data_IF_688848468329
#
_entry.id   IF_688848468329
#
_cell.length_a   1.000
_cell.length_b   1.000
_cell.length_c   1.000
_cell.angle_alpha   90.00
_cell.angle_beta   90.00
_cell.angle_gamma   90.00
#
_symmetry.space_group_name_H-M   'P 1'
#
loop_
_entity.id
_entity.type
_entity.pdbx_description
1 polymer ?
#
# COMPACT_ATOMS: atom_id res chain seq x y z
N UNK A 1 9.43 26.26 -13.60
CA UNK A 1 9.00 26.35 -12.23
C UNK A 1 9.62 24.88 -11.65
N UNK A 2 10.89 25.25 -11.24
CA UNK A 2 11.42 23.83 -10.42
C UNK A 2 10.40 23.44 -9.44
N UNK A 3 10.20 22.30 -9.27
CA UNK A 3 9.09 21.12 -8.12
C UNK A 3 9.82 21.57 -7.07
N UNK A 4 9.95 22.92 -6.42
CA UNK A 4 10.22 23.13 -4.76
C UNK A 4 9.42 22.52 -4.26
N UNK A 5 10.01 21.07 -3.84
CA UNK A 5 9.23 20.77 -2.69
C UNK A 5 9.24 21.30 -1.44
N UNK A 6 7.87 21.78 -0.91
CA UNK A 6 7.79 22.26 0.18
C UNK A 6 7.94 21.62 1.32
N UNK A 7 9.15 21.40 1.96
CA UNK A 7 9.47 20.87 3.10
C UNK A 7 9.26 21.54 4.54
N UNK A 8 8.62 22.71 4.13
CA UNK A 8 8.15 23.19 5.47
C UNK A 8 6.92 23.07 5.81
N UNK A 9 6.08 22.15 4.66
CA UNK A 9 4.68 21.28 4.92
C UNK A 9 4.91 20.15 5.40
N UNK A 10 5.78 19.51 5.82
CA UNK A 10 6.13 17.82 6.20
C UNK A 10 5.72 17.86 7.15
N UNK A 11 4.61 16.81 7.45
CA UNK A 11 4.20 16.64 8.67
C UNK A 11 4.90 16.08 9.89
N UNK A 12 4.60 16.38 11.05
CA UNK A 12 5.73 15.41 12.00
C UNK A 12 6.20 14.38 12.02
N UNK A 13 8.09 13.99 11.91
CA UNK A 13 8.78 12.60 11.71
C UNK A 13 7.85 11.85 12.13
N UNK A 14 7.30 11.90 13.41
CA UNK A 14 6.95 10.96 14.28
C UNK A 14 5.67 9.90 13.75
N UNK A 15 4.93 10.59 12.35
CA UNK A 15 3.92 10.07 11.69
C UNK A 15 4.28 9.02 11.24
N UNK A 16 4.79 9.05 9.92
CA UNK A 16 5.66 8.11 9.15
C UNK A 16 6.66 6.66 10.49
N UNK A 17 7.51 7.09 11.18
CA UNK A 17 8.33 7.01 11.70
C UNK A 17 7.87 5.62 12.67
N UNK A 18 6.61 5.67 12.42
CA UNK A 18 5.96 4.76 13.69
C UNK A 18 5.74 3.03 12.88
N UNK A 19 5.39 3.98 11.30
CA UNK A 19 5.04 2.23 10.62
C UNK A 19 6.42 1.90 9.97
N UNK A 20 7.55 2.75 9.74
CA UNK A 20 8.34 2.17 9.63
C UNK A 20 9.26 1.24 10.77
N UNK A 21 9.28 2.04 11.66
CA UNK A 21 9.87 0.66 12.95
C UNK A 21 8.58 -0.75 13.39
N UNK A 22 7.85 -0.39 12.89
CA UNK A 22 6.80 -2.20 13.43
C UNK A 22 6.87 -2.57 11.94
N UNK A 23 7.46 -2.36 10.69
CA UNK A 23 7.01 -2.91 9.63
C UNK A 23 7.86 -4.01 9.42
N UNK A 24 9.22 -3.65 9.76
CA UNK A 24 10.41 -4.71 9.69
C UNK A 24 9.97 -6.13 10.81
N UNK A 25 9.23 -5.81 12.52
CA UNK A 25 8.47 -6.91 12.72
C UNK A 25 7.69 -8.24 11.99
N UNK A 26 7.14 -7.41 11.11
CA UNK A 26 5.93 -8.59 10.57
C UNK A 26 6.68 -8.71 9.54
N UNK A 27 7.86 -8.77 8.89
CA UNK A 27 8.63 -9.21 7.79
C UNK A 27 9.31 -10.54 8.42
N UNK A 28 9.93 -10.06 10.19
CA UNK A 28 10.74 -11.05 10.46
C UNK A 28 9.53 -12.23 11.34
N UNK A 29 8.33 -11.93 11.55
CA UNK A 29 7.29 -12.90 11.75
C UNK A 29 7.27 -13.83 10.74
N UNK A 30 7.09 -13.10 9.47
CA UNK A 30 7.50 -14.22 8.06
C UNK A 30 8.03 -14.77 8.08
N UNK A 31 9.04 -14.56 8.01
CA UNK A 31 10.84 -15.45 8.61
C UNK A 31 10.54 -16.65 9.09
N UNK A 32 10.23 -16.47 10.48
CA UNK A 32 9.74 -17.15 11.49
C UNK A 32 8.90 -18.21 11.15
N UNK A 33 7.95 -18.01 10.62
CA UNK A 33 7.13 -18.66 10.59
C UNK A 33 7.23 -19.96 9.32
N UNK A 34 8.33 -19.33 8.16
CA UNK A 34 8.93 -20.21 7.55
C UNK A 34 10.29 -20.78 8.14
N UNK A 35 10.84 -20.27 8.91
CA UNK A 35 11.87 -21.33 9.56
C UNK A 35 10.89 -22.50 10.71
N UNK A 36 9.82 -22.16 11.14
CA UNK A 36 9.42 -22.94 12.51
C UNK A 36 7.87 -23.85 11.12
N UNK A 37 7.36 -23.41 10.52
CA UNK A 37 7.01 -24.80 9.08
C UNK A 37 7.72 -25.37 8.27
N UNK A 38 8.54 -25.04 7.92
CA UNK A 38 9.75 -25.23 7.26
C UNK A 38 9.27 -25.71 6.19
N UNK A 39 9.83 -26.41 4.84
CA UNK A 39 9.65 -26.02 3.20
C UNK A 39 8.04 -26.87 2.83
N UNK A 40 7.14 -27.07 3.82
CA UNK A 40 6.01 -27.55 3.77
C UNK A 40 4.82 -26.40 3.80
N UNK A 41 4.95 -25.01 4.09
CA UNK A 41 4.91 -24.05 3.94
C UNK A 41 4.80 -23.65 2.13
N UNK A 42 5.36 -23.69 1.34
CA UNK A 42 5.98 -23.43 0.23
C UNK A 42 4.98 -24.58 -0.53
N UNK A 43 4.56 -25.75 -0.19
CA UNK A 43 4.04 -26.68 -1.15
C UNK A 43 2.90 -26.24 -1.90
N UNK A 44 1.97 -25.17 -1.70
CA UNK A 44 1.13 -24.65 -2.53
C UNK A 44 0.87 -23.43 -2.04
N UNK A 45 0.45 -22.30 -2.80
CA UNK A 45 0.30 -21.12 -2.91
C UNK A 45 -1.11 -21.31 -2.02
N UNK A 46 -2.03 -22.03 -1.55
CA UNK A 46 -2.57 -22.40 -0.90
C UNK A 46 -2.39 -22.50 0.25
N UNK A 47 -1.47 -22.89 1.27
CA UNK A 47 -1.21 -23.52 1.94
C UNK A 47 -1.68 -21.97 3.26
N UNK A 48 -2.40 -22.29 4.57
CA UNK A 48 -2.66 -21.57 5.33
C UNK A 48 -1.80 -20.54 5.87
N UNK A 49 -0.36 -21.36 6.19
CA UNK A 49 0.85 -20.61 6.62
C UNK A 49 0.93 -19.35 5.27
N UNK A 50 1.48 -20.06 3.98
CA UNK A 50 1.98 -19.35 3.06
C UNK A 50 0.70 -17.89 3.37
N UNK A 51 -0.38 -18.19 3.20
CA UNK A 51 -1.45 -17.20 3.04
C UNK A 51 -1.06 -15.82 4.07
N UNK A 52 -1.04 -16.29 5.39
CA UNK A 52 -0.49 -15.99 6.44
C UNK A 52 0.96 -15.35 6.27
N UNK A 53 1.98 -15.85 5.66
CA UNK A 53 3.62 -15.14 5.67
C UNK A 53 3.00 -14.19 4.30
N UNK A 54 2.54 -14.32 3.29
CA UNK A 54 2.05 -13.27 2.58
C UNK A 54 1.65 -12.54 3.07
N UNK A 55 0.18 -12.11 3.54
CA UNK A 55 0.13 -10.86 4.38
C UNK A 55 0.46 -10.44 5.13
N UNK A 56 1.69 -11.03 6.21
CA UNK A 56 2.30 -10.54 6.82
C UNK A 56 3.80 -10.21 6.12
N UNK A 57 3.89 -10.05 5.05
CA UNK A 57 4.58 -9.07 4.09
C UNK A 57 3.89 -7.94 3.46
N UNK A 58 2.39 -8.40 2.56
CA UNK A 58 2.26 -7.23 2.10
C UNK A 58 1.52 -6.09 2.66
N UNK A 59 0.63 -6.87 4.09
CA UNK A 59 -0.35 -5.78 4.78
C UNK A 59 0.47 -4.94 6.16
N UNK A 60 1.43 -6.21 6.58
CA UNK A 60 2.19 -6.00 8.09
C UNK A 60 3.41 -5.09 7.57
N UNK A 61 4.22 -5.72 6.54
CA UNK A 61 5.59 -4.50 5.87
C UNK A 61 4.83 -3.53 4.78
N UNK A 62 4.64 -3.90 3.55
CA UNK A 62 4.85 -3.43 2.18
C UNK A 62 3.43 -2.15 2.43
N UNK A 63 2.26 -2.69 2.55
CA UNK A 63 1.18 -1.30 2.85
C UNK A 63 1.10 -0.74 3.87
N UNK A 64 1.64 -1.10 5.36
CA UNK A 64 2.54 -0.06 6.46
C UNK A 64 3.39 0.75 5.86
N UNK A 65 4.54 0.24 5.44
CA UNK A 65 5.81 1.10 4.76
C UNK A 65 4.47 1.76 3.94
N UNK A 66 3.95 2.13 2.40
CA UNK A 66 3.62 2.45 1.55
C UNK A 66 3.00 3.54 1.93
N UNK A 67 1.59 3.33 3.48
CA UNK A 67 1.12 4.12 4.01
C UNK A 67 1.51 5.40 4.67
N UNK A 68 2.40 4.41 5.30
CA UNK A 68 3.13 5.46 6.23
C UNK A 68 3.82 6.79 5.34
N UNK A 69 4.83 6.34 4.47
CA UNK A 69 5.13 7.40 3.73
C UNK A 69 4.29 8.10 3.53
N UNK A 70 3.25 7.87 2.48
CA UNK A 70 2.23 8.73 1.79
C UNK A 70 1.75 9.72 2.72
N UNK A 71 1.53 9.74 4.15
CA UNK A 71 1.47 10.45 4.59
C UNK A 71 2.39 11.71 4.95
N UNK A 72 3.49 11.40 4.32
CA UNK A 72 4.59 12.49 4.83
C UNK A 72 4.73 12.92 2.88
N UNK A 73 4.61 12.20 1.82
CA UNK A 73 4.67 12.54 0.71
C UNK A 73 4.05 13.46 0.01
N UNK A 74 2.23 13.52 0.34
CA UNK A 74 1.14 13.97 -0.14
C UNK A 74 0.82 15.04 0.29
N UNK A 75 1.66 15.70 1.19
CA UNK A 75 1.79 17.16 1.69
C UNK A 75 3.27 17.85 1.11
N UNK A 76 4.28 17.07 0.65
CA UNK A 76 5.23 17.28 0.02
C UNK A 76 5.21 18.11 -1.61
N UNK A 77 4.71 16.36 -2.23
CA UNK A 77 4.70 16.34 -3.34
C UNK A 77 3.54 17.19 -4.21
N UNK A 78 2.53 16.77 -3.46
CA UNK A 78 1.18 17.13 -4.05
C UNK A 78 0.36 18.71 -3.50
N UNK A 79 0.83 19.25 -2.36
CA UNK A 79 0.42 19.96 -1.54
C UNK A 79 -0.77 19.80 -0.76
N UNK A 80 -1.18 18.42 -0.91
CA UNK A 80 -2.19 17.54 -0.01
C UNK A 80 -2.07 17.48 0.92
N UNK A 81 -2.47 18.14 1.61
CA UNK A 81 -2.16 18.09 3.52
C UNK A 81 -3.40 17.49 3.95
N UNK A 82 -3.21 16.39 4.77
CA UNK A 82 -4.19 15.59 5.67
C UNK A 82 -4.92 16.44 7.03
N UNK A 83 -5.77 16.49 7.32
CA UNK A 83 -6.11 16.89 8.51
C UNK A 83 -5.77 16.40 9.65
N UNK A 84 -4.99 16.64 10.74
CA UNK A 84 -4.32 16.08 11.80
C UNK A 84 -3.17 15.19 11.27
N UNK A 85 -2.62 14.70 10.49
CA UNK A 85 -1.55 13.76 10.03
C UNK A 85 -0.89 12.82 11.20
N UNK A 86 -1.26 13.48 12.68
CA UNK A 86 -0.31 12.03 13.57
C UNK A 86 -1.93 11.46 14.03
N UNK A 87 -3.14 12.03 14.20
CA UNK A 87 -4.16 10.85 14.29
C UNK A 87 -4.33 10.40 13.20
N UNK A 88 -4.26 10.82 12.29
CA UNK A 88 -4.18 9.93 10.71
C UNK A 88 -3.39 8.87 10.95
N UNK A 89 -1.97 8.91 10.94
CA UNK A 89 -1.40 7.99 11.54
C UNK A 89 -1.64 7.03 12.80
N UNK A 90 -1.63 7.32 13.75
CA UNK A 90 -2.40 6.54 14.76
C UNK A 90 -3.22 5.35 14.79
N UNK A 91 -4.42 5.56 14.32
CA UNK A 91 -5.71 4.70 14.34
C UNK A 91 -5.11 4.44 12.98
N UNK A 92 -4.25 4.70 11.97
CA UNK A 92 -4.10 3.40 10.43
C UNK A 92 -3.08 2.42 11.06
N UNK A 93 -2.12 2.93 11.71
CA UNK A 93 -1.01 2.39 12.38
C UNK A 93 -1.48 1.25 12.86
N UNK A 94 -2.49 1.28 14.27
CA UNK A 94 -3.13 0.52 14.77
C UNK A 94 -4.01 -0.43 14.43
N UNK A 95 -4.85 0.02 13.31
CA UNK A 95 -5.56 -0.80 12.53
C UNK A 95 -5.23 -1.87 11.26
N UNK A 96 -3.88 -1.37 10.75
CA UNK A 96 -2.85 -2.15 9.70
C UNK A 96 -2.26 -3.23 10.80
N UNK A 97 -1.55 -2.95 11.71
CA UNK A 97 -1.25 -3.77 12.91
C UNK A 97 -2.14 -5.14 13.60
N UNK A 98 -2.99 -4.30 14.19
CA UNK A 98 -4.09 -5.44 14.11
C UNK A 98 -4.68 -6.25 13.56
N UNK A 99 -4.93 -5.41 12.13
CA UNK A 99 -5.96 -6.04 11.24
C UNK A 99 -4.66 -7.02 10.23
N UNK A 100 -3.34 -6.82 10.30
CA UNK A 100 -2.37 -8.33 9.74
C UNK A 100 -2.42 -8.93 10.57
N UNK A 101 -2.35 -9.47 12.16
CA UNK A 101 -2.22 -10.01 12.83
C UNK A 101 -3.32 -10.76 12.99
N UNK A 102 -4.37 -10.31 13.01
CA UNK A 102 -5.75 -10.64 12.84
C UNK A 102 -6.30 -11.96 11.69
N UNK A 103 -5.67 -11.33 10.86
CA UNK A 103 -5.69 -11.95 9.05
C UNK A 103 -4.93 -12.98 9.29
N UNK A 104 -3.16 -13.34 9.82
CA UNK A 104 -2.36 -14.09 9.49
C UNK A 104 -2.68 -15.48 10.54
N UNK A 105 -3.48 -15.14 11.71
CA UNK A 105 -3.76 -15.56 12.78
C UNK A 105 -5.26 -16.50 12.51
N UNK A 106 -6.06 -15.57 11.37
CA UNK A 106 -7.24 -16.26 10.73
C UNK A 106 -7.16 -17.49 9.97
N UNK A 107 -6.36 -17.04 9.09
CA UNK A 107 -5.63 -18.37 7.94
C UNK A 107 -4.88 -19.01 9.31
N UNK A 108 -4.08 -19.32 9.99
CA UNK A 108 -3.31 -20.25 11.00
C UNK A 108 -3.91 -20.85 11.31
N UNK A 109 -4.87 -20.44 12.27
CA UNK A 109 -6.24 -21.29 12.93
C UNK A 109 -7.16 -21.68 12.51
N UNK A 110 -7.67 -21.17 10.94
CA UNK A 110 -8.30 -21.33 10.29
C UNK A 110 -10.19 -21.18 11.11
N UNK A 111 -9.98 -19.94 11.97
CA UNK A 111 -10.91 -19.43 12.09
C UNK A 111 -11.68 -18.15 11.60
N UNK A 112 -13.00 -18.44 11.39
CA UNK A 112 -14.04 -17.79 10.10
C UNK A 112 -14.04 -16.34 11.22
N UNK A 113 -14.28 -16.05 12.88
CA UNK A 113 -14.54 -15.24 13.44
C UNK A 113 -13.02 -13.75 13.37
N UNK A 114 -11.95 -14.75 13.21
CA UNK A 114 -10.71 -14.00 12.94
C UNK A 114 -10.29 -12.82 11.19
N UNK A 115 -10.92 -14.20 10.52
CA UNK A 115 -10.86 -13.49 9.25
C UNK A 115 -12.09 -12.33 8.71
N UNK A 116 -12.93 -12.63 9.44
CA UNK A 116 -13.94 -11.44 9.87
C UNK A 116 -13.85 -10.11 10.38
N UNK A 117 -13.12 -10.42 11.72
CA UNK A 117 -12.63 -9.01 12.42
C UNK A 117 -11.49 -8.70 11.82
N UNK A 118 -10.25 -9.46 11.17
CA UNK A 118 -9.55 -8.79 10.14
C UNK A 118 -9.93 -8.12 8.72
N UNK A 119 -11.16 -8.65 8.31
CA UNK A 119 -11.73 -7.68 7.32
C UNK A 119 -12.80 -6.28 7.82
N UNK A 120 -13.28 -6.69 8.78
CA UNK A 120 -13.40 -5.19 9.35
C UNK A 120 -12.49 -4.21 9.43
N UNK A 121 -11.21 -4.18 10.65
CA UNK A 121 -10.71 -3.72 10.95
C UNK A 121 -9.82 -3.23 10.11
N UNK A 122 -9.22 -4.26 8.84
CA UNK A 122 -8.74 -3.57 7.80
C UNK A 122 -9.60 -2.65 6.58
N UNK A 123 -10.44 -3.28 6.41
CA UNK A 123 -11.68 -2.68 5.41
C UNK A 123 -11.77 -1.13 5.78
N UNK A 124 -11.93 -0.91 7.32
CA UNK A 124 -12.48 0.11 7.75
C UNK A 124 -11.51 0.75 7.83
N UNK A 125 -10.26 0.83 8.49
CA UNK A 125 -9.22 1.32 8.48
C UNK A 125 -8.32 2.06 7.32
N UNK A 126 -7.99 1.17 6.22
CA UNK A 126 -8.10 1.78 4.57
C UNK A 126 -8.99 2.93 4.06
N UNK A 127 -10.45 2.61 4.11
CA UNK A 127 -11.32 2.77 3.80
C UNK A 127 -11.49 4.69 4.15
N UNK A 128 -11.22 4.77 5.87
CA UNK A 128 -10.91 5.69 6.32
C UNK A 128 -9.85 6.61 6.13
N UNK A 129 -8.21 6.06 5.67
CA UNK A 129 -7.61 6.92 5.02
C UNK A 129 -7.79 6.98 3.19
N UNK A 130 -8.30 6.15 2.62
CA UNK A 130 -8.80 6.63 1.15
C UNK A 130 -9.78 7.84 1.20
N UNK A 131 -10.56 7.76 2.26
CA UNK A 131 -11.38 8.88 2.08
C UNK A 131 -10.52 10.36 2.47
N UNK A 132 -9.41 9.98 3.59
CA UNK A 132 -8.88 11.45 4.02
C UNK A 132 -7.75 11.98 3.12
N UNK A 133 -6.95 10.81 2.54
CA UNK A 133 -6.26 11.59 1.26
C UNK A 133 -7.09 11.70 0.17
N UNK A 134 -8.30 11.28 -0.37
CA UNK A 134 -8.89 11.74 -1.08
C UNK A 134 -9.47 12.48 -1.19
N UNK A 135 -10.29 13.45 0.26
CA UNK A 135 -10.13 14.81 0.16
C UNK A 135 -9.24 15.70 0.27
N UNK A 136 -7.96 15.22 0.20
CA UNK A 136 -6.94 15.79 0.04
C UNK A 136 -6.66 16.49 -1.05
N UNK A 137 -6.53 15.29 -1.46
CA UNK A 137 -6.55 15.27 -3.08
C UNK A 137 -7.53 15.77 -4.23
N UNK A 138 -8.67 16.10 -3.43
CA UNK A 138 -9.59 16.25 -4.32
C UNK A 138 -9.90 18.12 -5.12
N UNK A 139 -9.11 19.03 -4.31
CA UNK A 139 -8.71 19.99 -5.49
C UNK A 139 -7.59 20.04 -5.85
N UNK A 140 -6.88 18.82 -5.59
CA UNK A 140 -5.71 19.09 -6.51
C UNK A 140 -5.61 18.97 -7.85
N UNK A 141 -5.29 19.78 -8.68
CA UNK A 141 -5.02 19.80 -10.23
C UNK A 141 -4.11 18.23 -11.09
N UNK A 142 -5.02 17.36 -11.70
CA UNK A 142 -4.01 16.43 -12.22
C UNK A 142 -3.12 16.77 -13.32
N UNK A 143 -2.43 17.93 -13.20
CA UNK A 143 -1.03 18.34 -14.39
C UNK A 143 -0.02 17.39 -14.27
N UNK A 144 0.49 17.06 -13.15
CA UNK A 144 1.82 16.13 -13.17
C UNK A 144 0.91 14.70 -13.00
N UNK A 145 2.68 13.97 -13.90
CA UNK A 145 2.47 12.42 -13.84
C UNK A 145 2.11 11.62 -12.82
N UNK A 146 3.06 12.46 -11.55
CA UNK A 146 3.15 11.97 -10.41
C UNK A 146 1.65 12.00 -9.57
N UNK A 147 0.85 13.42 -9.76
CA UNK A 147 -0.17 13.58 -9.35
C UNK A 147 -1.26 12.46 -9.70
N UNK A 148 -0.91 12.55 -11.04
CA UNK A 148 -2.24 11.27 -11.37
C UNK A 148 -2.08 9.88 -11.18
N UNK A 149 -0.67 9.20 -11.09
CA UNK A 149 -0.26 8.42 -10.55
C UNK A 149 -0.94 8.16 -9.34
N UNK A 150 -0.55 9.03 -8.26
CA UNK A 150 -0.84 9.21 -6.94
C UNK A 150 -2.60 8.70 -6.93
N UNK A 151 -3.44 9.31 -7.66
CA UNK A 151 -4.80 9.57 -7.20
C UNK A 151 -5.38 7.68 -7.91
N UNK A 152 -4.65 7.49 -9.28
CA UNK A 152 -4.81 6.07 -9.64
C UNK A 152 -4.47 5.06 -8.36
N UNK A 153 -3.33 5.24 -8.05
CA UNK A 153 -2.49 4.39 -7.25
C UNK A 153 -3.61 3.94 -5.76
N UNK A 154 -3.86 5.36 -5.36
CA UNK A 154 -5.48 5.16 -4.22
C UNK A 154 -6.88 4.78 -4.75
N UNK A 155 -7.14 4.27 -5.83
CA UNK A 155 -8.54 3.91 -6.27
C UNK A 155 -8.14 2.36 -6.61
N UNK A 156 -6.36 2.20 -6.67
CA UNK A 156 -5.87 0.63 -7.05
C UNK A 156 -6.00 0.45 -5.71
N UNK A 157 -5.77 1.04 -4.71
CA UNK A 157 -6.04 0.54 -3.03
C UNK A 157 -7.18 0.27 -3.08
N UNK A 158 -8.21 1.02 -2.80
CA UNK A 158 -9.57 0.85 -2.76
C UNK A 158 -10.12 -0.51 -3.61
N UNK A 159 -9.36 -0.95 -5.02
CA UNK A 159 -10.17 -2.39 -5.22
C UNK A 159 -9.39 -2.95 -4.81
N UNK A 160 -8.26 -3.49 -4.30
CA UNK A 160 -7.69 -3.83 -3.65
C UNK A 160 -8.00 -4.26 -2.52
N UNK A 161 -8.24 -3.81 -1.67
CA UNK A 161 -8.67 -3.94 -0.08
C UNK A 161 -10.21 -4.48 -0.38
N UNK A 162 -10.92 -3.84 -1.41
CA UNK A 162 -12.52 -4.10 -1.49
C UNK A 162 -12.32 -5.84 -2.01
N UNK A 163 -11.70 -6.30 -2.95
CA UNK A 163 -11.30 -7.38 -3.18
C UNK A 163 -10.81 -8.64 -1.74
N UNK A 164 -10.24 -7.98 -1.28
CA UNK A 164 -9.23 -8.47 -0.32
C UNK A 164 -10.36 -8.79 0.97
N UNK A 165 -11.23 -7.84 1.51
CA UNK A 165 -12.31 -8.19 2.69
C UNK A 165 -13.03 -8.98 1.53
N UNK A 166 -13.62 -9.16 0.61
CA UNK A 166 -14.49 -9.72 -0.09
C UNK A 166 -13.87 -11.71 -0.12
N UNK A 167 -12.75 -11.65 -0.39
CA UNK A 167 -11.98 -12.87 -0.04
C UNK A 167 -12.19 -13.50 1.19
N UNK A 168 -11.70 -12.51 2.04
CA UNK A 168 -11.78 -12.88 3.67
C UNK A 168 -13.23 -13.25 4.15
N UNK A 169 -14.08 -12.48 3.52
CA UNK A 169 -15.16 -12.86 4.19
C UNK A 169 -15.97 -14.26 3.43
N UNK A 170 -15.50 -14.19 2.03
CA UNK A 170 -16.22 -15.60 1.08
C UNK A 170 -15.32 -16.93 1.44
N UNK A 171 -13.71 -16.59 2.46
CA UNK A 171 -13.48 -18.24 3.16
C UNK A 171 -14.45 -18.11 4.76
N UNK A 172 -14.62 -16.48 4.89
CA UNK A 172 -14.53 -17.05 7.02
C UNK A 172 -16.52 -17.87 6.78
N UNK A 173 -17.03 -17.33 5.52
CA UNK A 173 -18.24 -18.04 5.22
C UNK A 173 -18.82 -19.20 4.33
N UNK A 174 -17.68 -19.54 3.84
CA UNK A 174 -17.96 -20.48 2.37
C UNK A 174 -18.90 -20.24 1.52
N UNK A 175 -18.80 -18.81 1.24
CA UNK A 175 -19.04 -18.58 -0.08
C UNK A 175 -18.84 -19.52 -1.46
N UNK A 176 -20.04 -19.85 -2.23
CA UNK A 176 -19.60 -20.10 -3.87
C UNK A 176 -18.52 -19.11 -4.53
N UNK A 177 -17.59 -19.15 -4.82
CA UNK A 177 -16.79 -18.23 -5.58
C UNK A 177 -15.89 -18.91 -6.21
N UNK A 178 -15.13 -18.39 -7.26
CA UNK A 178 -13.90 -18.82 -7.87
C UNK A 178 -12.59 -18.56 -7.44
N UNK A 179 -12.82 -18.85 -5.78
CA UNK A 179 -11.37 -18.13 -4.82
C UNK A 179 -9.80 -17.76 -6.00
N UNK A 180 -9.87 -18.73 -7.43
CA UNK A 180 -8.41 -19.18 -7.76
C UNK A 180 -8.11 -17.56 -8.24
N UNK A 181 -9.65 -17.12 -9.28
CA UNK A 181 -9.77 -16.19 -10.10
C UNK A 181 -9.68 -14.86 -9.52
N UNK A 182 -10.56 -14.57 -8.73
CA UNK A 182 -10.77 -13.67 -7.26
C UNK A 182 -9.40 -13.24 -6.46
N UNK A 183 -8.46 -14.25 -6.23
CA UNK A 183 -7.27 -14.12 -5.84
C UNK A 183 -6.20 -13.35 -6.69
N UNK A 184 -6.44 -13.73 -8.00
CA UNK A 184 -5.49 -13.57 -8.93
C UNK A 184 -5.32 -11.96 -9.33
N UNK A 185 -7.16 -12.11 -9.11
CA UNK A 185 -7.74 -10.14 -9.42
C UNK A 185 -6.78 -9.34 -8.38
N UNK A 186 -7.02 -9.83 -7.08
CA UNK A 186 -7.01 -9.13 -5.75
C UNK A 186 -5.31 -8.46 -6.06
N UNK A 187 -4.53 -10.46 -6.29
CA UNK A 187 -2.84 -9.79 -6.47
C UNK A 187 -2.49 -8.86 -7.67
N UNK A 188 -3.01 -8.79 -8.46
CA UNK A 188 -3.02 -7.65 -9.59
C UNK A 188 -3.55 -6.07 -9.32
N UNK A 189 -4.81 -6.18 -9.03
CA UNK A 189 -5.03 -4.82 -8.28
C UNK A 189 -4.13 -4.36 -7.17
N UNK A 190 -3.77 -5.50 -5.82
CA UNK A 190 -2.84 -5.00 -5.16
C UNK A 190 -0.97 -4.59 -5.44
N UNK A 191 -0.96 -5.54 -6.35
CA UNK A 191 0.66 -5.13 -7.05
C UNK A 191 0.49 -4.50 -7.79
N UNK A 192 0.00 -4.35 -8.94
CA UNK A 192 -0.41 -3.60 -10.42
C UNK A 192 -0.75 -2.18 -9.88
N UNK A 193 -2.36 -1.98 -10.00
CA UNK A 193 -3.62 -1.36 -9.60
C UNK A 193 -2.32 -0.42 -9.11
N UNK A 194 -2.35 -0.71 -7.51
CA UNK A 194 -2.21 0.33 -6.35
C UNK A 194 -0.56 0.40 -5.78
N UNK A 195 0.34 -0.76 -5.59
CA UNK A 195 1.83 -0.85 -5.24
C UNK A 195 2.59 -0.49 -6.56
N UNK A 196 2.11 -0.62 -7.67
CA UNK A 196 3.38 -0.41 -9.24
C UNK A 196 3.15 0.83 -9.58
N UNK A 197 1.82 1.26 -9.66
CA UNK A 197 1.45 2.60 -9.65
C UNK A 197 1.56 3.49 -8.72
N UNK A 198 2.31 3.36 -7.70
CA UNK A 198 2.68 4.34 -6.93
C UNK A 198 3.86 4.59 -6.89
N UNK A 199 4.48 3.32 -6.80
CA UNK A 199 6.21 2.99 -6.91
C UNK A 199 6.34 4.40 -8.53
N UNK A 200 5.72 3.78 -9.46
CA UNK A 200 5.96 4.94 -10.52
C UNK A 200 5.61 5.73 -10.82
N UNK A 201 4.92 6.13 -10.05
CA UNK A 201 4.27 7.94 -9.75
C UNK A 201 5.80 8.23 -8.56
N UNK A 202 5.84 7.86 -8.00
CA UNK A 202 7.44 8.47 -7.00
C UNK A 202 8.18 8.28 -7.35
N UNK A 203 8.69 7.55 -8.39
CA UNK A 203 9.89 7.45 -9.10
C UNK A 203 10.28 9.22 -9.97
N UNK A 204 9.27 9.37 -10.22
CA UNK A 204 9.11 10.84 -11.10
C UNK A 204 9.70 11.93 -10.05
N UNK A 205 9.68 11.91 -8.48
CA UNK A 205 10.03 12.50 -7.41
C UNK A 205 11.82 12.59 -7.36
N UNK A 206 11.02 10.93 -6.63
CA UNK A 206 12.65 10.08 -5.91
C UNK A 206 13.39 9.97 -7.00
N UNK A 207 13.98 9.91 -8.23
CA UNK A 207 14.49 9.09 -9.16
C UNK A 207 15.90 10.68 -9.17
N UNK A 208 15.15 12.00 -9.59
CA UNK A 208 15.51 13.14 -9.83
C UNK A 208 16.53 13.79 -8.44
N UNK A 209 15.85 13.37 -7.26
CA UNK A 209 16.39 14.09 -6.35
C UNK A 209 17.35 13.04 -5.76
N UNK A 210 17.91 11.59 -6.39
CA UNK A 210 19.12 11.02 -5.99
C UNK A 210 20.14 11.02 -7.27
N UNK A 211 19.59 11.85 -7.99
CA UNK A 211 20.95 11.69 -9.45
C UNK A 211 20.91 13.06 -9.57
N UNK A 212 20.71 13.82 -8.48
CA UNK A 212 20.55 15.28 -8.92
C UNK A 212 20.32 15.96 -10.69
N UNK A 213 19.67 15.27 -11.14
CA UNK A 213 19.04 16.03 -12.77
C UNK A 213 17.85 16.60 -12.72
N UNK A 214 17.43 17.04 -13.45
CA UNK A 214 16.46 18.38 -13.23
C UNK A 214 15.43 17.01 -13.65
N UNK A 215 13.92 17.30 -12.90
CA UNK A 215 12.50 16.58 -12.98
C UNK A 215 12.04 16.57 -14.43
N UNK A 216 12.20 14.99 -14.83
CA UNK A 216 11.57 14.51 -16.41
C UNK A 216 10.98 15.31 -16.52
N UNK A 217 10.87 16.04 -18.01
CA UNK A 217 9.77 16.60 -18.52
C UNK A 217 8.84 15.60 -19.83
N UNK A 218 7.87 15.65 -19.88
CA UNK A 218 6.80 15.43 -20.84
C UNK A 218 7.71 15.57 -22.65
N UNK A 219 8.63 16.44 -22.34
CA UNK A 219 8.99 16.01 -24.20
C UNK A 219 10.32 15.88 -24.11
N UNK A 220 11.06 15.43 -23.12
CA UNK A 220 12.53 14.60 -23.48
C UNK A 220 12.60 13.82 -23.84
N UNK A 221 11.59 12.91 -23.26
CA UNK A 221 12.09 10.95 -23.39
C UNK A 221 11.39 10.89 -25.54
N UNK A 222 10.61 12.03 -25.95
CA UNK A 222 10.34 11.65 -27.07
C UNK A 222 11.43 12.29 -28.29
N UNK A 223 12.39 13.78 -27.68
CA UNK A 223 13.80 14.18 -28.25
C UNK A 223 14.66 13.01 -28.32
N UNK A 224 14.83 12.31 -27.35
CA UNK A 224 15.94 11.71 -27.69
C UNK A 224 15.89 10.57 -28.38
N UNK A 225 14.75 9.80 -28.83
CA UNK A 225 14.74 9.26 -29.65
C UNK A 225 14.68 9.80 -30.94
N UNK A 226 14.39 10.58 -31.26
CA UNK A 226 14.13 11.77 -32.50
C UNK A 226 15.82 12.28 -32.52
N UNK A 227 16.61 12.96 -32.10
CA UNK A 227 17.95 12.61 -31.80
C UNK A 227 19.18 11.70 -32.45
N UNK A 228 18.54 10.72 -32.42
CA UNK A 228 19.54 9.18 -32.85
C UNK A 228 19.25 9.01 -33.96
N UNK A 229 18.22 9.52 -34.65
CA UNK A 229 17.81 9.33 -36.43
C UNK A 229 18.11 10.55 -37.09
N UNK A 230 19.14 10.92 -36.76
CA UNK A 230 19.67 12.66 -37.78
C UNK A 230 20.97 12.49 -37.87
#
# INVERSE_FOLDING_TARGET
MQALLSFDKAPPFAAPLRFFLTAPLFSLAAGLLLLFVGPDLLASRWTPGLLAATHLITVGFMLMVMLGALIQILPVVAGANLDNPLVVARWLHAGLSAGALLLAAGFLLGQAALLGAAALVLGLGVAAFLVAGGRALAGVPSTSPTIRGLKLALVGLAGAVGLGVWLALAIANGWAVPLPSVADLHAGWALGAWAGILLAALAYVVVPMFQLTPATRRGQAGGFLASCSG
#
